data_IF_780669861079
#
_entry.id   IF_780669861079
#
_cell.length_a   1.000
_cell.length_b   1.000
_cell.length_c   1.000
_cell.angle_alpha   90.00
_cell.angle_beta   90.00
_cell.angle_gamma   90.00
#
_symmetry.space_group_name_H-M   'P 1'
#
loop_
_entity.id
_entity.type
_entity.pdbx_description
1 polymer ?
#
# COMPACT_ATOMS: atom_id res chain seq x y z
N UNK A 1 18.29 9.21 -6.75
CA UNK A 1 16.21 9.19 -6.24
C UNK A 1 16.38 10.24 -4.96
N UNK A 2 15.50 11.50 -5.20
CA UNK A 2 14.70 11.49 -4.42
C UNK A 2 13.43 11.02 -3.77
N UNK A 3 12.55 11.37 -2.77
CA UNK A 3 11.02 10.69 -2.09
C UNK A 3 10.64 11.92 -1.43
N UNK A 4 9.45 11.29 -1.44
CA UNK A 4 8.62 12.28 -0.69
C UNK A 4 7.37 11.10 -0.10
N UNK A 5 6.81 10.88 0.99
CA UNK A 5 5.52 9.65 1.55
C UNK A 5 4.77 10.59 2.10
N UNK A 6 4.23 10.68 1.57
CA UNK A 6 2.33 11.47 2.83
C UNK A 6 1.04 10.32 2.71
N UNK A 7 1.12 9.96 4.31
CA UNK A 7 0.17 9.41 4.71
C UNK A 7 -0.66 9.76 5.47
N UNK A 8 -2.29 9.84 4.76
CA UNK A 8 -3.48 10.92 5.01
C UNK A 8 -4.52 9.31 5.09
N UNK A 9 -5.71 10.15 6.37
CA UNK A 9 -6.64 9.47 6.90
C UNK A 9 -6.26 8.55 7.79
N UNK A 10 -7.52 7.75 8.41
CA UNK A 10 -7.02 6.90 9.28
C UNK A 10 -8.00 5.89 9.35
N UNK A 11 -7.75 4.47 10.08
CA UNK A 11 -8.53 3.42 10.90
C UNK A 11 -10.17 3.77 10.99
N UNK A 12 -10.20 5.12 11.61
CA UNK A 12 -10.88 5.56 12.64
C UNK A 12 -12.07 5.88 11.03
N UNK A 13 -11.61 6.32 10.07
CA UNK A 13 -12.05 6.93 8.88
C UNK A 13 -12.53 5.90 7.87
N UNK A 14 -12.09 4.40 8.62
CA UNK A 14 -12.19 2.95 7.66
C UNK A 14 -11.20 3.05 6.07
N UNK A 15 -10.21 4.32 6.15
CA UNK A 15 -10.05 4.32 4.69
C UNK A 15 -8.42 5.16 4.64
N UNK A 16 -7.41 4.39 4.65
CA UNK A 16 -5.96 5.11 5.07
C UNK A 16 -5.65 4.96 3.45
N UNK A 17 -4.60 6.20 3.33
CA UNK A 17 -4.07 6.69 1.78
C UNK A 17 -2.53 6.30 2.13
N UNK A 18 -2.06 6.32 1.80
CA UNK A 18 -0.27 6.10 1.00
C UNK A 18 -0.11 6.60 -0.11
N UNK A 19 0.52 7.93 0.08
CA UNK A 19 0.99 8.73 -1.79
C UNK A 19 2.38 8.32 -1.59
N UNK A 20 3.28 7.76 -2.39
CA UNK A 20 4.44 7.95 -2.11
C UNK A 20 5.15 8.15 -3.87
N UNK A 21 5.65 9.07 -3.65
CA UNK A 21 6.23 10.06 -4.52
C UNK A 21 7.99 9.87 -5.00
N UNK A 22 8.32 9.42 -6.12
CA UNK A 22 9.64 9.09 -6.36
C UNK A 22 10.33 9.97 -7.66
N UNK A 23 11.18 10.97 -7.62
CA UNK A 23 12.20 11.16 -8.41
C UNK A 23 13.49 10.58 -8.70
N UNK A 24 13.53 10.22 -9.77
CA UNK A 24 14.70 9.49 -10.67
C UNK A 24 15.88 10.10 -11.74
N UNK A 25 17.05 9.84 -11.40
CA UNK A 25 17.79 10.45 -11.93
C UNK A 25 17.73 10.47 -13.89
N UNK A 26 17.16 9.32 -13.52
CA UNK A 26 16.98 8.81 -15.30
C UNK A 26 15.54 8.09 -15.35
N UNK A 27 15.00 8.74 -17.19
CA UNK A 27 13.39 8.38 -17.43
C UNK A 27 13.61 6.69 -16.62
N UNK A 28 12.10 6.31 -16.48
CA UNK A 28 11.81 4.84 -15.97
C UNK A 28 11.00 4.46 -17.51
N UNK A 29 11.39 2.75 -17.38
CA UNK A 29 10.72 2.02 -18.01
C UNK A 29 8.98 2.03 -17.30
N UNK A 30 8.47 2.88 -17.85
CA UNK A 30 6.88 2.82 -17.43
C UNK A 30 5.88 1.40 -18.11
N UNK A 31 6.51 0.81 -19.08
CA UNK A 31 5.63 -0.66 -19.23
C UNK A 31 6.32 -1.60 -18.54
N UNK A 32 7.76 -1.46 -18.41
CA UNK A 32 8.16 -2.77 -17.48
C UNK A 32 7.47 -2.49 -16.18
N UNK A 33 7.53 -1.47 -15.30
CA UNK A 33 7.08 -0.91 -13.76
C UNK A 33 5.69 -1.23 -13.51
N UNK A 34 4.87 -1.23 -14.95
CA UNK A 34 3.32 -1.10 -14.57
C UNK A 34 3.09 -2.47 -14.60
N UNK A 35 3.79 -3.29 -15.50
CA UNK A 35 3.79 -5.09 -15.97
C UNK A 35 3.91 -5.38 -14.59
N UNK A 36 5.11 -5.40 -13.83
CA UNK A 36 5.49 -5.68 -12.55
C UNK A 36 4.83 -5.34 -11.58
N UNK A 37 3.93 -4.25 -10.90
CA UNK A 37 2.99 -3.60 -10.48
C UNK A 37 1.78 -4.76 -10.37
N UNK A 38 1.30 -4.58 -11.58
CA UNK A 38 0.40 -5.59 -11.97
C UNK A 38 0.11 -7.04 -12.02
N UNK A 39 1.18 -7.78 -12.07
CA UNK A 39 1.23 -8.91 -12.09
C UNK A 39 2.08 -9.60 -10.51
N UNK A 40 2.17 -8.86 -9.45
CA UNK A 40 2.65 -9.01 -8.10
C UNK A 40 1.83 -8.86 -6.99
N UNK A 41 2.31 -10.19 -6.89
CA UNK A 41 1.31 -10.80 -5.44
C UNK A 41 1.64 -9.56 -4.30
N UNK A 42 2.63 -9.00 -4.06
CA UNK A 42 3.15 -8.22 -3.15
C UNK A 42 2.04 -6.87 -3.33
N UNK A 43 1.22 -6.29 -4.74
CA UNK A 43 0.32 -5.31 -4.74
C UNK A 43 -1.00 -5.85 -4.74
N UNK A 44 -1.34 -7.14 -4.78
CA UNK A 44 -2.24 -7.58 -4.56
C UNK A 44 -3.47 -7.07 -3.41
N UNK A 45 -5.07 -7.31 -3.94
CA UNK A 45 -5.86 -6.98 -2.62
C UNK A 45 -5.35 -8.44 -1.51
N UNK A 46 -5.14 -7.72 -0.04
CA UNK A 46 -4.93 -8.35 0.93
C UNK A 46 -6.28 -8.24 2.20
N UNK A 47 -6.49 -9.32 2.37
CA UNK A 47 -7.58 -9.12 3.81
C UNK A 47 -6.88 -10.28 4.94
N UNK A 48 -6.93 -9.59 6.31
CA UNK A 48 -6.44 -10.06 7.60
C UNK A 48 -8.07 -10.50 8.45
N UNK A 49 -7.60 -11.49 9.37
CA UNK A 49 -8.91 -11.68 10.34
C UNK A 49 -8.37 -10.68 11.68
N UNK A 50 -9.13 -10.47 12.33
CA UNK A 50 -9.46 -9.75 13.63
C UNK A 50 -10.02 -10.90 14.69
N UNK A 51 -10.00 -11.04 15.90
CA UNK A 51 -10.25 -11.80 16.72
C UNK A 51 -10.87 -10.91 17.69
N UNK A 52 -11.76 -10.90 17.62
CA UNK A 52 -12.59 -9.84 18.87
C UNK A 52 -13.86 -10.82 20.13
N UNK A 53 -13.60 -10.79 21.29
CA UNK A 53 -14.14 -11.72 22.39
C UNK A 53 -14.11 -13.21 22.54
N UNK A 54 -13.10 -13.74 21.63
CA UNK A 54 -12.61 -15.06 21.33
C UNK A 54 -13.54 -15.44 20.45
N UNK A 55 -14.34 -14.92 19.27
CA UNK A 55 -15.09 -15.07 18.05
C UNK A 55 -13.85 -15.10 17.12
N UNK A 56 -13.81 -15.56 16.38
CA UNK A 56 -12.61 -15.07 14.52
C UNK A 56 -13.81 -14.56 13.90
N UNK A 57 -13.79 -13.12 13.88
CA UNK A 57 -14.48 -12.10 13.33
C UNK A 57 -13.45 -11.80 12.03
N UNK A 58 -14.20 -11.73 10.68
CA UNK A 58 -13.81 -11.47 9.47
C UNK A 58 -13.53 -9.72 9.46
N UNK A 59 -12.73 -8.74 9.77
CA UNK A 59 -12.44 -7.85 9.13
C UNK A 59 -11.77 -7.76 7.69
N UNK A 60 -12.49 -7.29 6.52
CA UNK A 60 -11.73 -7.83 5.39
C UNK A 60 -11.39 -6.19 5.12
N UNK A 61 -9.60 -5.86 4.87
CA UNK A 61 -8.83 -5.15 4.19
C UNK A 61 -8.90 -5.22 3.06
N UNK A 62 -9.37 -4.07 1.86
CA UNK A 62 -8.94 -4.27 0.82
C UNK A 62 -7.61 -3.26 0.54
N UNK A 63 -6.79 -3.15 -0.36
CA UNK A 63 -5.57 -2.73 -0.71
C UNK A 63 -5.76 -2.57 -2.77
N UNK A 64 -5.77 -1.40 -2.44
CA UNK A 64 -5.57 -1.39 -4.03
C UNK A 64 -4.43 -0.27 -4.37
N UNK A 65 -3.25 -0.94 -4.96
CA UNK A 65 -2.36 -0.11 -5.34
C UNK A 65 -2.04 0.24 -6.94
N UNK A 66 -2.07 1.46 -7.37
CA UNK A 66 -1.71 2.52 -8.42
C UNK A 66 -0.53 3.15 -8.66
N UNK A 67 0.45 3.27 -10.31
CA UNK A 67 1.21 3.50 -10.26
C UNK A 67 0.67 4.68 -11.50
N UNK A 68 1.81 5.63 -11.13
CA UNK A 68 1.58 6.74 -11.91
C UNK A 68 3.02 7.01 -12.67
N UNK A 69 3.02 7.34 -13.63
CA UNK A 69 4.79 7.69 -14.57
C UNK A 69 4.92 8.94 -15.37
N UNK A 70 5.74 9.36 -14.75
CA UNK A 70 5.76 10.55 -16.03
C UNK A 70 7.24 11.69 -15.78
N UNK A 71 7.88 10.68 -17.10
CA UNK A 71 9.16 11.15 -17.24
C UNK A 71 10.52 10.29 -15.88
N UNK A 72 10.73 10.59 -15.88
CA UNK A 72 11.86 10.80 -14.45
C UNK A 72 10.84 10.33 -13.05
N UNK A 73 9.47 10.67 -12.86
CA UNK A 73 8.65 10.75 -11.80
C UNK A 73 8.14 9.67 -11.57
N UNK A 74 8.16 8.78 -10.79
CA UNK A 74 6.92 7.84 -9.98
C UNK A 74 6.11 7.97 -9.21
N UNK A 75 5.01 7.78 -8.72
CA UNK A 75 4.09 7.78 -8.09
C UNK A 75 3.31 6.49 -7.74
N UNK A 76 3.65 5.96 -6.70
CA UNK A 76 2.50 5.09 -5.83
C UNK A 76 1.69 5.15 -4.77
N UNK A 77 0.12 5.37 -5.08
CA UNK A 77 -0.54 5.31 -4.36
C UNK A 77 -1.51 4.02 -3.76
N UNK A 78 -1.68 3.93 -3.15
CA UNK A 78 -2.20 2.71 -2.06
C UNK A 78 -3.39 3.64 -1.06
N UNK A 79 -4.30 2.52 -1.40
CA UNK A 79 -5.53 3.28 -0.96
C UNK A 79 -6.19 1.28 -0.08
N UNK A 80 -6.25 1.93 1.54
CA UNK A 80 -6.45 0.70 2.30
C UNK A 80 -8.22 1.01 2.56
N UNK A 81 -8.79 0.16 2.29
CA UNK A 81 -10.52 -0.10 3.02
C UNK A 81 -10.48 -1.18 3.84
N UNK A 82 -11.37 -0.67 4.99
CA UNK A 82 -12.09 -1.62 5.76
C UNK A 82 -13.30 -1.45 5.88
N UNK A 83 -13.62 -2.62 5.22
CA UNK A 83 -14.82 -3.61 5.26
C UNK A 83 -15.52 -4.27 6.56
N UNK A 84 -16.16 -3.18 7.13
CA UNK A 84 -16.46 -3.62 8.34
C UNK A 84 -18.38 -4.90 7.78
N UNK A 85 -18.38 -5.95 8.33
CA UNK A 85 -19.20 -6.81 8.38
C UNK A 85 -19.94 -6.68 9.59
N UNK A 86 -19.82 -6.12 10.85
CA UNK A 86 -20.24 -5.69 11.92
C UNK A 86 -19.68 -4.29 12.86
N UNK A 87 -20.31 -3.87 13.44
CA UNK A 87 -20.38 -2.17 14.40
C UNK A 87 -18.84 -2.94 15.24
N UNK A 88 -17.64 -3.41 14.77
CA UNK A 88 -16.49 -3.57 15.81
C UNK A 88 -15.52 -2.19 15.00
N UNK A 89 -14.89 -1.65 16.19
CA UNK A 89 -13.98 -0.35 16.30
C UNK A 89 -13.07 -0.65 15.78
N UNK A 90 -12.01 -0.31 14.84
CA UNK A 90 -10.75 -0.76 14.91
C UNK A 90 -9.54 -0.28 15.49
N UNK A 91 -9.00 -1.32 15.97
CA UNK A 91 -7.91 -1.58 17.15
C UNK A 91 -6.49 -1.16 16.48
N UNK A 92 -5.52 -0.69 17.50
CA UNK A 92 -4.11 -0.23 17.87
C UNK A 92 -3.79 -1.48 16.74
N UNK A 93 -3.87 -2.49 16.98
CA UNK A 93 -3.07 -3.47 16.06
C UNK A 93 -3.37 -3.33 14.42
N UNK A 94 -4.47 -3.20 14.57
CA UNK A 94 -4.97 -3.14 12.81
C UNK A 94 -4.09 -1.60 12.55
N UNK A 95 -4.10 -0.80 12.73
CA UNK A 95 -3.05 0.29 12.63
C UNK A 95 -1.44 -0.30 12.32
N UNK A 96 -1.50 -0.83 12.89
CA UNK A 96 0.15 -1.62 13.45
C UNK A 96 0.43 -2.01 11.88
N UNK A 97 -0.37 -3.32 11.84
CA UNK A 97 -0.47 -3.51 10.15
C UNK A 97 -0.46 -3.40 9.40
N UNK A 98 -1.02 -1.97 9.13
CA UNK A 98 -1.49 -1.29 8.01
C UNK A 98 -0.05 -0.44 7.80
N UNK A 99 0.32 -0.07 8.89
CA UNK A 99 1.71 0.85 8.45
C UNK A 99 2.85 -0.06 8.51
N UNK A 100 3.05 -1.70 8.88
CA UNK A 100 3.87 -2.16 8.41
C UNK A 100 3.60 -2.81 7.21
N UNK A 101 2.32 -2.72 6.70
CA UNK A 101 2.22 -3.25 4.95
C UNK A 101 2.81 -2.28 4.23
N UNK A 102 2.28 -0.67 4.25
CA UNK A 102 3.15 0.26 3.96
C UNK A 102 4.37 0.17 4.11
N UNK A 103 5.47 0.05 4.70
CA UNK A 103 6.56 -0.27 5.06
C UNK A 103 7.38 -0.99 3.71
N UNK A 104 6.55 -2.67 4.21
CA UNK A 104 7.02 -3.34 3.58
C UNK A 104 6.89 -3.14 1.74
N UNK A 105 5.49 -2.43 1.47
CA UNK A 105 5.55 -2.25 0.13
C UNK A 105 6.59 -1.20 -0.54
N UNK A 106 6.63 -0.11 0.20
CA UNK A 106 7.59 0.89 0.37
C UNK A 106 8.98 0.30 -0.19
N UNK A 107 9.46 -0.40 0.80
CA UNK A 107 10.68 -1.15 0.41
C UNK A 107 10.49 -2.11 -0.83
N UNK A 108 9.73 -2.79 -1.06
CA UNK A 108 9.76 -3.49 -2.14
C UNK A 108 9.75 -2.51 -3.46
N UNK A 109 9.21 -1.73 -3.54
CA UNK A 109 9.08 -0.90 -4.54
C UNK A 109 9.87 -0.06 -4.89
N UNK A 110 11.17 0.93 -3.90
CA UNK A 110 12.63 1.01 -3.80
C UNK A 110 13.26 0.19 -4.48
N UNK A 111 13.20 -1.29 -4.04
CA UNK A 111 14.05 -2.10 -5.15
C UNK A 111 14.19 -2.11 -6.81
N UNK A 112 12.48 -1.82 -6.97
CA UNK A 112 12.42 -1.81 -8.14
C UNK A 112 12.59 -0.61 -9.04
N UNK A 113 12.48 0.26 -8.82
CA UNK A 113 13.34 1.66 -9.25
C UNK A 113 14.49 1.61 -9.08
N UNK A 114 15.57 0.98 -8.27
CA UNK A 114 16.45 0.66 -8.35
C UNK A 114 17.81 0.55 -9.51
N UNK A 115 18.43 -0.14 -9.52
CA UNK A 115 19.33 -0.10 -10.85
C UNK A 115 19.25 -1.94 -10.72
N UNK A 116 18.97 -2.55 -11.71
CA UNK A 116 19.06 -4.16 -11.76
C UNK A 116 20.59 -4.38 -12.00
N UNK A 117 21.28 -4.90 -10.67
CA UNK A 117 22.41 -5.40 -11.22
C UNK A 117 22.58 -6.83 -11.42
#
# INVERSE_FOLDING_TARGET
MKKKIELSGSLKEMVTYCTAIYELDSDVDAEMLNEVVNKSPIFENKGFNTSVLGTIQKTTVNRNSKVFIKGNRVTLQIRYEILRVVDIEPTQKDEDWIQSDISHLLKHFELLLGPIE
#
